data_IF_651772761288
#
_entry.id   IF_651772761288
#
_cell.length_a   1.000
_cell.length_b   1.000
_cell.length_c   1.000
_cell.angle_alpha   90.00
_cell.angle_beta   90.00
_cell.angle_gamma   90.00
#
_symmetry.space_group_name_H-M   'P 1'
#
loop_
_entity.id
_entity.type
_entity.pdbx_description
1 polymer ?
#
# COMPACT_ATOMS: atom_id res chain seq x y z
N UNK A 1 13.34 -28.86 16.42
CA UNK A 1 12.47 -28.09 15.65
C UNK A 1 11.87 -27.07 16.85
N UNK A 2 12.51 -25.94 16.21
CA UNK A 2 12.46 -24.51 17.34
C UNK A 2 11.22 -23.83 16.51
N UNK A 3 10.04 -23.66 17.34
CA UNK A 3 8.77 -23.52 17.52
C UNK A 3 8.50 -21.92 16.56
N UNK A 4 8.50 -21.77 15.51
CA UNK A 4 8.42 -20.53 14.79
C UNK A 4 7.00 -19.73 14.80
N UNK A 5 6.43 -20.23 15.74
CA UNK A 5 5.44 -19.71 15.19
C UNK A 5 5.09 -18.98 16.87
N UNK A 6 5.41 -19.15 17.88
CA UNK A 6 5.91 -18.98 19.24
C UNK A 6 6.79 -16.95 18.91
N UNK A 7 7.25 -17.12 17.94
CA UNK A 7 7.98 -15.92 17.75
C UNK A 7 7.75 -14.87 17.11
N UNK A 8 6.70 -15.61 15.84
CA UNK A 8 6.01 -14.17 15.43
C UNK A 8 4.97 -13.81 16.09
N UNK A 9 4.40 -14.51 17.03
CA UNK A 9 3.43 -13.66 17.74
C UNK A 9 3.84 -12.68 18.93
N UNK A 10 4.93 -12.77 19.02
CA UNK A 10 5.69 -11.86 20.27
C UNK A 10 5.86 -9.96 19.04
N UNK A 11 6.56 -10.88 18.03
CA UNK A 11 7.04 -9.48 16.96
C UNK A 11 5.60 -8.61 16.30
N UNK A 12 4.44 -9.69 16.27
CA UNK A 12 3.32 -9.22 16.43
C UNK A 12 2.63 -8.27 17.55
N UNK A 13 2.85 -8.77 18.92
CA UNK A 13 1.85 -8.39 19.85
C UNK A 13 2.85 -7.16 19.74
N UNK A 14 4.23 -6.83 19.75
CA UNK A 14 5.18 -5.40 19.77
C UNK A 14 4.51 -4.33 18.90
N UNK A 15 4.81 -4.55 17.57
CA UNK A 15 4.67 -3.88 16.62
C UNK A 15 3.36 -3.35 16.70
N UNK A 16 2.30 -4.13 17.00
CA UNK A 16 0.53 -4.04 17.12
C UNK A 16 0.17 -2.88 18.51
N UNK A 17 0.93 -3.29 19.20
CA UNK A 17 1.29 -1.92 20.89
C UNK A 17 1.26 -0.69 20.36
N UNK A 18 2.44 -0.31 19.50
CA UNK A 18 3.11 0.36 19.32
C UNK A 18 2.53 1.63 18.15
N UNK A 19 1.55 0.46 17.07
CA UNK A 19 1.50 0.97 16.16
C UNK A 19 -0.18 1.49 16.88
N UNK A 20 -0.81 0.61 17.75
CA UNK A 20 -1.98 1.57 18.41
C UNK A 20 -1.59 2.93 19.52
N UNK A 21 -0.49 2.90 20.40
CA UNK A 21 -0.64 4.07 20.68
C UNK A 21 -0.07 5.22 19.69
N UNK A 22 1.00 4.83 18.71
CA UNK A 22 0.84 6.18 17.60
C UNK A 22 -0.59 6.55 16.75
N UNK A 23 -1.58 5.59 16.48
CA UNK A 23 -2.86 6.41 16.65
C UNK A 23 -3.34 6.62 17.53
N UNK A 24 -3.70 6.59 18.26
CA UNK A 24 -4.09 7.06 20.50
C UNK A 24 -4.04 8.57 20.61
N UNK A 25 -2.42 8.72 19.47
CA UNK A 25 -1.86 9.86 20.14
C UNK A 25 -2.61 11.48 18.89
N UNK A 26 -2.76 12.34 19.87
CA UNK A 26 -3.82 13.24 18.94
C UNK A 26 -5.39 12.81 18.49
N UNK A 27 -5.64 11.74 19.08
CA UNK A 27 -7.08 12.05 18.66
C UNK A 27 -8.02 11.62 20.06
N UNK A 28 -9.36 12.65 20.13
CA UNK A 28 -9.93 13.00 21.11
C UNK A 28 -10.85 12.63 20.71
N UNK A 29 -12.70 12.09 21.87
CA UNK A 29 -13.62 12.06 21.49
C UNK A 29 -13.71 10.67 21.54
N UNK A 30 -15.05 10.69 19.94
CA UNK A 30 -15.23 9.40 19.38
C UNK A 30 -13.93 8.53 18.68
N UNK A 31 -13.19 9.56 18.22
CA UNK A 31 -12.02 8.91 17.28
C UNK A 31 -11.03 8.01 18.53
N UNK A 32 -10.69 8.54 19.91
CA UNK A 32 -9.96 7.87 20.69
C UNK A 32 -11.01 6.85 21.49
N UNK A 33 -12.10 7.08 21.51
CA UNK A 33 -13.12 5.97 22.46
C UNK A 33 -12.79 4.79 21.46
N UNK A 34 -13.00 5.18 20.02
CA UNK A 34 -13.13 3.89 18.82
C UNK A 34 -11.79 3.22 18.76
N UNK A 35 -10.67 3.61 19.27
CA UNK A 35 -9.23 3.03 19.03
C UNK A 35 -9.38 1.90 20.58
N UNK A 36 -9.70 3.38 21.58
CA UNK A 36 -9.43 2.04 23.09
C UNK A 36 -10.20 1.39 23.17
N UNK A 37 -11.81 1.10 23.00
CA UNK A 37 -12.90 0.24 23.21
C UNK A 37 -13.34 -0.27 21.96
N UNK A 38 -13.30 -0.14 20.70
CA UNK A 38 -13.75 0.03 19.35
C UNK A 38 -13.04 -0.94 18.61
N UNK A 39 -11.60 -1.26 18.34
CA UNK A 39 -11.02 -1.56 17.56
C UNK A 39 -11.28 -3.50 18.06
N UNK A 40 -11.65 -4.14 17.46
CA UNK A 40 -12.58 -5.18 17.67
C UNK A 40 -11.45 -6.11 17.64
N UNK A 41 -12.30 -7.38 18.58
CA UNK A 41 -11.92 -8.79 17.94
C UNK A 41 -11.83 -8.98 16.26
N UNK A 42 -12.47 -8.43 15.53
CA UNK A 42 -12.30 -8.71 14.40
C UNK A 42 -11.48 -8.66 13.73
N UNK A 43 -10.79 -6.74 13.76
CA UNK A 43 -9.67 -6.40 13.18
C UNK A 43 -8.37 -6.64 13.59
N UNK A 44 -7.82 -7.10 15.21
CA UNK A 44 -7.08 -7.68 15.49
C UNK A 44 -6.62 -8.99 15.00
N UNK A 45 -7.97 -9.74 14.94
CA UNK A 45 -8.10 -11.48 14.05
C UNK A 45 -7.54 -10.89 12.85
N UNK A 46 -8.15 -10.11 11.88
CA UNK A 46 -7.24 -9.84 10.78
C UNK A 46 -5.58 -9.95 10.38
N UNK A 47 -5.29 -9.02 11.19
CA UNK A 47 -4.10 -8.29 11.65
C UNK A 47 -2.95 -9.42 11.68
N UNK A 48 -3.85 -10.32 12.73
CA UNK A 48 -3.23 -11.72 13.56
C UNK A 48 -3.16 -12.80 11.98
N UNK A 49 -4.24 -12.90 11.51
CA UNK A 49 -3.92 -14.53 10.95
C UNK A 49 -4.22 -13.90 9.32
N UNK A 50 -4.45 -12.57 8.65
CA UNK A 50 -4.46 -12.45 7.30
C UNK A 50 -3.33 -11.71 6.96
N UNK A 51 -3.34 -9.99 7.39
CA UNK A 51 -2.34 -9.40 6.92
C UNK A 51 -0.64 -9.68 7.63
N UNK A 52 -0.50 -9.83 8.53
CA UNK A 52 0.80 -9.70 9.10
C UNK A 52 1.68 -11.54 8.51
N UNK A 53 1.18 -12.16 8.31
CA UNK A 53 1.78 -13.55 7.85
C UNK A 53 1.94 -13.27 6.14
N UNK A 54 1.97 -11.64 5.65
CA UNK A 54 1.82 -11.82 4.00
C UNK A 54 2.85 -10.47 4.29
N UNK A 55 2.60 -9.11 5.04
CA UNK A 55 2.84 -8.04 5.32
C UNK A 55 4.51 -7.88 6.06
N UNK A 56 3.97 -8.28 7.41
CA UNK A 56 5.21 -8.56 8.40
C UNK A 56 5.59 -7.06 8.71
N UNK A 57 4.11 -5.89 8.27
CA UNK A 57 4.29 -4.93 9.12
C UNK A 57 3.00 -3.79 8.84
N UNK A 58 3.01 -2.86 10.23
CA UNK A 58 1.73 -2.37 10.30
C UNK A 58 1.76 -1.07 9.38
N UNK A 59 2.96 -0.81 8.72
CA UNK A 59 2.73 0.80 7.77
C UNK A 59 2.31 0.94 6.78
N UNK A 60 1.51 2.38 6.83
CA UNK A 60 0.53 2.36 6.11
C UNK A 60 -1.03 2.05 6.32
N UNK A 61 -1.31 1.32 7.21
CA UNK A 61 -2.10 1.02 8.12
C UNK A 61 -2.76 1.96 9.14
N UNK A 62 -4.27 2.15 9.00
CA UNK A 62 -4.59 3.45 9.87
C UNK A 62 -6.15 2.73 10.81
N UNK A 63 -6.20 2.27 12.20
CA UNK A 63 -7.15 1.96 12.16
C UNK A 63 -8.55 3.44 12.90
N UNK A 64 -9.81 2.96 12.74
CA UNK A 64 -10.83 3.59 12.58
C UNK A 64 -10.29 5.14 12.10
N UNK A 65 -10.06 4.55 10.67
CA UNK A 65 -9.84 5.82 9.90
C UNK A 65 -10.88 6.80 9.09
N UNK A 66 -10.89 7.81 10.04
CA UNK A 66 -12.11 8.76 9.31
C UNK A 66 -11.81 9.54 8.40
N UNK A 67 -12.93 9.43 7.58
CA UNK A 67 -13.35 10.10 6.22
C UNK A 67 -14.39 11.25 6.57
N UNK A 68 -14.63 12.19 6.40
CA UNK A 68 -15.09 13.35 5.84
C UNK A 68 -16.23 12.77 5.00
N UNK A 69 -17.48 12.67 5.35
CA UNK A 69 -18.95 12.79 4.38
C UNK A 69 -19.45 14.03 4.07
N UNK A 70 -19.87 14.26 3.18
CA UNK A 70 -20.86 15.43 2.25
C UNK A 70 -21.83 15.95 3.86
N UNK A 71 -22.40 15.08 4.69
CA UNK A 71 -23.41 15.62 5.56
C UNK A 71 -23.07 14.72 7.34
N UNK A 72 -22.75 16.10 8.28
CA UNK A 72 -22.35 16.05 9.49
C UNK A 72 -22.08 14.86 10.06
N UNK A 73 -21.84 13.63 9.29
CA UNK A 73 -21.62 12.45 10.00
C UNK A 73 -20.33 11.91 9.93
N UNK A 74 -19.29 11.64 11.28
CA UNK A 74 -18.11 11.16 11.44
C UNK A 74 -18.25 9.77 10.67
N UNK A 75 -17.84 9.35 9.23
CA UNK A 75 -17.37 7.75 9.77
C UNK A 75 -16.45 7.50 9.32
N UNK A 76 -16.40 6.35 10.04
CA UNK A 76 -14.96 5.32 10.27
C UNK A 76 -15.18 4.17 9.46
N UNK A 77 -13.76 3.92 9.00
CA UNK A 77 -13.15 2.85 8.09
C UNK A 77 -12.72 2.05 8.99
N UNK A 78 -12.87 0.82 9.18
CA UNK A 78 -12.02 -0.01 10.46
C UNK A 78 -10.84 -0.31 9.85
N UNK A 79 -9.80 -0.73 8.87
CA UNK A 79 -8.52 -0.14 8.78
C UNK A 79 -8.52 0.28 7.17
N UNK A 80 -8.14 1.40 7.16
CA UNK A 80 -7.41 2.15 5.94
C UNK A 80 -5.86 1.62 5.37
N UNK A 81 -5.67 1.22 4.77
CA UNK A 81 -4.07 1.15 4.16
C UNK A 81 -3.96 2.60 2.85
N UNK A 82 -3.44 3.52 3.47
CA UNK A 82 -2.95 3.92 2.54
C UNK A 82 -1.55 4.63 2.14
N UNK A 83 -1.47 4.01 0.92
CA UNK A 83 -0.10 3.86 0.49
C UNK A 83 -0.23 4.68 -1.14
N UNK A 84 0.49 4.96 -1.54
CA UNK A 84 0.62 5.93 -3.33
C UNK A 84 1.00 4.83 -3.88
N UNK A 85 -0.14 4.62 -4.97
CA UNK A 85 -1.33 5.37 -5.37
C UNK A 85 -2.29 5.45 -4.85
N UNK A 86 -2.68 4.04 -4.20
CA UNK A 86 -4.25 4.14 -3.91
C UNK A 86 -3.99 4.04 -2.34
N UNK A 87 -5.92 4.03 -1.87
CA UNK A 87 -6.51 3.89 -1.06
C UNK A 87 -7.12 2.60 -0.69
N UNK A 88 -6.99 1.72 0.24
CA UNK A 88 -7.56 0.98 -0.07
C UNK A 88 -8.57 1.06 1.77
N UNK A 89 -9.90 0.60 1.88
CA UNK A 89 -11.17 0.69 3.02
C UNK A 89 -11.19 -1.38 3.10
N UNK A 90 -10.41 -1.67 4.15
CA UNK A 90 -10.87 -2.49 4.56
C UNK A 90 -11.78 -2.34 5.59
N UNK A 91 -13.05 -3.56 5.56
CA UNK A 91 -13.96 -3.68 6.57
C UNK A 91 -14.16 -4.91 6.88
N UNK A 92 -14.39 -4.75 8.10
CA UNK A 92 -14.22 -6.06 8.83
C UNK A 92 -15.53 -6.18 9.21
N UNK A 93 -16.81 -7.32 8.61
CA UNK A 93 -17.98 -7.06 9.20
C UNK A 93 -18.50 -8.71 10.12
N UNK A 94 -18.21 -8.68 11.26
CA UNK A 94 -18.59 -9.06 12.44
C UNK A 94 -20.23 -9.87 12.14
N UNK A 95 -20.57 -11.02 12.01
CA UNK A 95 -21.79 -11.99 12.23
C UNK A 95 -22.55 -11.85 13.46
N UNK A 96 -23.80 -11.30 13.62
CA UNK A 96 -24.28 -11.04 14.93
C UNK A 96 -25.43 -11.05 14.89
N UNK A 97 -26.28 -10.95 15.93
CA UNK A 97 -27.82 -10.86 16.66
C UNK A 97 -28.13 -9.35 16.03
N UNK A 98 -27.40 -8.50 16.02
CA UNK A 98 -27.26 -6.99 15.69
C UNK A 98 -27.67 -6.94 14.00
N UNK A 99 -27.02 -7.75 13.35
CA UNK A 99 -27.30 -7.81 12.05
C UNK A 99 -29.02 -7.96 11.64
N UNK A 100 -29.55 -8.78 12.66
CA UNK A 100 -31.04 -8.84 12.37
C UNK A 100 -32.09 -7.32 12.95
N UNK A 101 -31.46 -6.75 13.64
CA UNK A 101 -31.70 -5.69 13.99
C UNK A 101 -31.24 -3.89 13.75
N UNK A 102 -30.28 -4.34 12.42
CA UNK A 102 -30.30 -3.30 11.08
C UNK A 102 -31.60 -2.71 10.82
N UNK A 103 -32.26 -1.78 11.08
CA UNK A 103 -33.43 -1.41 10.23
C UNK A 103 -32.99 -0.92 9.17
N UNK A 104 -34.22 -0.84 8.31
CA UNK A 104 -33.78 -0.67 6.68
C UNK A 104 -33.39 0.53 6.19
N UNK A 105 -33.19 1.41 6.75
CA UNK A 105 -33.00 2.75 6.94
C UNK A 105 -31.42 2.39 6.85
N UNK A 106 -30.62 1.81 8.27
CA UNK A 106 -29.38 1.64 8.38
C UNK A 106 -28.65 0.50 7.14
N UNK A 107 -29.57 -0.15 6.98
CA UNK A 107 -29.07 -0.70 5.66
C UNK A 107 -28.75 0.06 4.20
N UNK A 108 -29.74 0.73 3.93
CA UNK A 108 -29.68 1.40 2.78
C UNK A 108 -28.13 2.63 3.11
N UNK A 109 -28.29 3.27 4.30
CA UNK A 109 -27.17 4.13 4.52
C UNK A 109 -25.62 3.19 4.78
N UNK A 110 -25.53 2.25 4.86
CA UNK A 110 -24.47 1.14 4.92
C UNK A 110 -24.04 1.01 2.96
N UNK A 111 -25.02 1.03 2.55
CA UNK A 111 -25.14 0.75 1.11
C UNK A 111 -24.46 1.92 -0.12
N UNK A 112 -25.03 3.25 0.76
CA UNK A 112 -24.81 4.44 -0.26
C UNK A 112 -23.09 4.92 0.45
N UNK A 113 -22.97 4.62 1.55
CA UNK A 113 -21.80 4.48 2.10
C UNK A 113 -20.78 4.13 1.47
N UNK A 114 -20.81 2.75 1.09
CA UNK A 114 -20.13 1.89 0.51
C UNK A 114 -19.92 2.58 -1.49
N UNK A 115 -20.79 3.08 -1.61
CA UNK A 115 -20.98 4.12 -3.07
C UNK A 115 -19.95 5.02 -3.07
N UNK A 116 -20.46 5.93 -1.94
CA UNK A 116 -19.32 6.92 -1.71
C UNK A 116 -18.36 7.10 -1.75
N UNK A 117 -17.35 5.96 -0.74
CA UNK A 117 -16.01 5.36 -0.67
C UNK A 117 -15.75 4.95 -2.48
N UNK A 118 -16.34 4.20 -3.20
CA UNK A 118 -16.31 4.01 -4.28
C UNK A 118 -15.76 5.24 -5.13
N UNK A 119 -16.93 6.54 -5.11
CA UNK A 119 -16.89 7.40 -5.85
C UNK A 119 -15.29 8.21 -5.28
N UNK A 120 -15.02 8.21 -4.48
CA UNK A 120 -13.94 8.64 -3.81
C UNK A 120 -12.36 8.63 -4.00
N UNK A 121 -12.74 7.30 -4.88
CA UNK A 121 -11.43 6.55 -5.23
C UNK A 121 -10.54 5.39 -4.48
N UNK A 122 -11.56 5.09 -3.24
CA UNK A 122 -11.42 4.00 -2.47
C UNK A 122 -11.31 2.60 -3.11
N UNK A 123 -10.31 2.01 -2.90
CA UNK A 123 -10.12 0.30 -3.04
C UNK A 123 -11.32 -0.07 -2.22
N UNK A 124 -12.54 -0.73 -1.84
CA UNK A 124 -13.31 -1.07 -0.50
C UNK A 124 -13.04 -2.60 -0.61
N UNK A 125 -12.80 -3.27 0.28
CA UNK A 125 -12.68 -4.41 0.33
C UNK A 125 -13.57 -4.80 1.48
N UNK A 126 -14.09 -6.01 1.74
CA UNK A 126 -14.70 -6.35 2.74
C UNK A 126 -14.55 -7.96 3.37
N UNK A 127 -14.70 -8.09 4.83
CA UNK A 127 -14.38 -9.76 4.96
C UNK A 127 -15.32 -9.99 6.40
N UNK A 128 -15.86 -10.99 6.29
CA UNK A 128 -16.67 -11.78 7.44
C UNK A 128 -15.55 -12.12 8.21
N UNK A 129 -15.70 -11.48 9.66
CA UNK A 129 -15.39 -12.69 10.99
C UNK A 129 -15.29 -13.84 10.83
N UNK A 130 -16.42 -14.06 10.29
CA UNK A 130 -16.52 -15.88 9.84
C UNK A 130 -15.01 -16.76 9.13
N UNK A 131 -14.95 -15.91 7.63
CA UNK A 131 -14.32 -16.22 6.76
C UNK A 131 -13.17 -15.81 7.57
N UNK A 132 -12.52 -14.93 8.22
CA UNK A 132 -11.01 -15.13 8.85
C UNK A 132 -10.54 -16.34 9.71
N UNK A 133 -11.85 -16.07 10.71
CA UNK A 133 -11.99 -17.46 11.65
C UNK A 133 -12.02 -19.12 10.95
N UNK A 134 -12.89 -19.39 10.22
CA UNK A 134 -13.09 -20.44 9.44
C UNK A 134 -12.08 -20.85 8.44
N UNK A 135 -11.53 -19.80 7.87
CA UNK A 135 -10.98 -19.93 6.40
C UNK A 135 -9.76 -18.94 6.00
N UNK A 136 -8.82 -18.91 7.23
CA UNK A 136 -7.82 -17.30 7.11
C UNK A 136 -7.07 -17.58 5.68
N UNK A 137 -6.88 -19.04 5.20
CA UNK A 137 -6.33 -19.33 3.90
C UNK A 137 -6.49 -18.34 2.74
N UNK A 138 -8.22 -18.51 2.44
CA UNK A 138 -8.74 -17.69 1.59
C UNK A 138 -8.21 -16.37 1.54
N UNK A 139 -8.98 -15.39 2.78
CA UNK A 139 -8.57 -14.01 2.94
C UNK A 139 -6.72 -14.26 2.63
N UNK A 140 -6.24 -14.58 2.64
CA UNK A 140 -4.81 -14.14 3.15
C UNK A 140 -4.41 -14.59 1.34
N UNK A 141 -4.64 -15.74 0.73
CA UNK A 141 -4.81 -15.26 -0.76
C UNK A 141 -5.39 -14.15 -1.62
N UNK A 142 -6.52 -14.11 -1.06
CA UNK A 142 -7.39 -12.20 -1.67
C UNK A 142 -5.96 -11.37 -1.54
N UNK A 143 -5.83 -11.20 0.18
CA UNK A 143 -4.67 -10.05 0.48
C UNK A 143 -3.85 -10.01 -0.54
N UNK A 144 -2.96 -11.10 -0.66
CA UNK A 144 -1.72 -11.30 -1.10
C UNK A 144 -1.77 -10.83 -3.12
N UNK A 145 -3.08 -11.59 -3.59
CA UNK A 145 -3.32 -11.18 -5.20
C UNK A 145 -3.49 -9.91 -5.30
N UNK A 146 -4.09 -8.92 -4.46
CA UNK A 146 -4.91 -7.85 -4.39
C UNK A 146 -3.69 -7.17 -4.03
N UNK A 147 -2.57 -6.94 -3.47
CA UNK A 147 -1.12 -6.24 -2.72
C UNK A 147 -0.49 -6.34 -4.12
N UNK A 148 -0.63 -7.72 -5.08
CA UNK A 148 0.32 -8.25 -5.91
C UNK A 148 -0.34 -7.18 -7.04
N UNK A 149 -1.50 -7.16 -7.40
CA UNK A 149 -1.95 -6.37 -8.53
C UNK A 149 -2.01 -4.95 -8.37
N UNK A 150 -2.62 -4.41 -7.13
CA UNK A 150 -1.96 -2.85 -6.98
C UNK A 150 -0.70 -2.07 -6.84
N UNK A 151 0.42 -3.34 -5.90
CA UNK A 151 1.71 -2.72 -5.74
C UNK A 151 2.47 -3.97 -6.55
N UNK A 152 2.14 -4.84 -6.91
CA UNK A 152 3.42 -5.44 -7.45
C UNK A 152 4.33 -4.95 -8.68
N UNK A 153 3.69 -4.17 -9.40
CA UNK A 153 4.27 -3.64 -10.41
C UNK A 153 5.20 -1.53 -9.31
N UNK A 154 4.70 -1.37 -8.84
CA UNK A 154 5.09 -0.11 -8.00
C UNK A 154 6.17 -0.21 -7.06
N UNK A 155 6.65 -1.82 -6.65
CA UNK A 155 7.50 -1.74 -5.44
C UNK A 155 8.67 -0.91 -6.11
N UNK A 156 9.08 -0.94 -7.60
CA UNK A 156 10.21 -0.29 -8.24
C UNK A 156 10.24 0.98 -8.31
N UNK A 157 8.45 1.58 -8.03
CA UNK A 157 8.33 3.17 -8.35
C UNK A 157 8.74 3.76 -7.09
N UNK A 158 9.01 3.33 -6.16
CA UNK A 158 9.06 4.13 -4.33
C UNK A 158 10.14 4.21 -4.53
N UNK A 159 10.87 3.32 -5.02
CA UNK A 159 12.17 3.18 -4.98
C UNK A 159 13.56 4.76 -6.12
N UNK A 160 12.41 5.56 -6.72
CA UNK A 160 12.76 6.08 -7.90
C UNK A 160 12.74 7.45 -7.09
N UNK A 161 14.17 8.11 -6.89
CA UNK A 161 14.41 9.23 -6.48
C UNK A 161 13.47 10.44 -7.74
N UNK A 162 13.44 11.59 -7.31
CA UNK A 162 13.00 12.94 -8.58
C UNK A 162 14.19 13.04 -9.50
N UNK A 163 15.10 13.29 -9.20
CA UNK A 163 16.89 12.73 -10.43
C UNK A 163 16.40 11.64 -10.90
N UNK A 164 16.08 10.41 -10.69
CA UNK A 164 16.19 9.33 -11.33
C UNK A 164 14.73 9.53 -12.47
N UNK A 165 13.43 9.80 -11.92
CA UNK A 165 12.29 10.43 -13.01
C UNK A 165 12.95 11.13 -13.68
N UNK A 166 13.36 12.32 -13.67
CA UNK A 166 13.44 13.23 -14.52
C UNK A 166 15.01 12.89 -15.72
N UNK A 167 15.24 11.71 -15.65
CA UNK A 167 16.46 11.44 -16.18
C UNK A 167 15.37 10.20 -17.35
N UNK A 168 14.89 9.46 -16.76
CA UNK A 168 14.06 8.90 -17.48
C UNK A 168 12.92 9.60 -18.15
N UNK A 169 12.32 10.70 -18.04
CA UNK A 169 11.41 11.29 -18.84
C UNK A 169 12.05 12.38 -19.63
N UNK A 170 13.39 12.38 -19.49
CA UNK A 170 14.53 13.15 -20.58
C UNK A 170 14.98 12.16 -21.91
N UNK A 171 14.85 10.85 -21.30
CA UNK A 171 15.26 9.69 -22.36
C UNK A 171 14.11 9.03 -22.90
N UNK A 172 13.24 9.68 -22.72
CA UNK A 172 12.20 8.77 -23.16
C UNK A 172 11.62 9.89 -24.45
N UNK A 173 11.96 11.35 -24.09
CA UNK A 173 11.50 12.55 -24.79
C UNK A 173 12.06 12.46 -25.67
N UNK A 174 13.98 11.86 -25.63
CA UNK A 174 14.32 11.97 -26.86
C UNK A 174 14.88 11.15 -27.65
N UNK A 175 13.65 10.23 -27.88
CA UNK A 175 13.16 8.40 -28.40
C UNK A 175 14.29 8.22 -29.14
N UNK A 176 15.67 8.12 -28.35
CA UNK A 176 17.10 7.56 -28.75
C UNK A 176 17.57 7.21 -27.67
N UNK A 177 18.78 6.37 -27.71
CA UNK A 177 19.51 5.38 -26.46
C UNK A 177 20.50 6.50 -26.36
N UNK A 178 20.29 6.32 -24.82
CA UNK A 178 21.15 7.39 -23.66
C UNK A 178 22.64 7.01 -23.27
N UNK A 179 23.23 7.77 -23.22
CA UNK A 179 24.61 7.33 -22.24
C UNK A 179 24.85 8.35 -20.68
N UNK A 180 25.82 8.03 -20.37
CA UNK A 180 26.20 9.02 -19.15
C UNK A 180 26.60 10.04 -19.04
N UNK A 181 27.41 10.43 -20.49
CA UNK A 181 27.48 11.93 -20.66
C UNK A 181 26.29 12.48 -20.99
N UNK A 182 25.36 12.00 -22.01
CA UNK A 182 24.31 12.89 -22.13
C UNK A 182 23.38 13.47 -20.75
N UNK A 183 23.50 12.63 -19.74
CA UNK A 183 22.70 12.62 -18.57
C UNK A 183 23.44 13.71 -17.76
N UNK A 184 25.16 13.98 -18.02
CA UNK A 184 26.16 14.45 -17.26
C UNK A 184 26.13 15.95 -17.85
N UNK A 185 25.79 16.27 -18.96
CA UNK A 185 25.76 17.97 -20.11
C UNK A 185 24.48 17.94 -19.45
N UNK A 186 23.71 17.39 -20.00
CA UNK A 186 21.63 18.03 -19.72
C UNK A 186 21.67 18.21 -18.38
N UNK A 187 22.43 17.63 -17.24
CA UNK A 187 21.84 17.92 -15.67
C UNK A 187 22.82 18.65 -15.37
N UNK A 188 23.88 19.14 -16.08
CA UNK A 188 25.16 19.44 -15.34
C UNK A 188 25.96 19.09 -13.92
N UNK A 189 26.17 17.87 -13.99
CA UNK A 189 26.60 16.77 -13.01
C UNK A 189 27.83 16.20 -13.61
N UNK A 190 28.60 15.87 -12.86
CA UNK A 190 29.86 14.95 -12.68
C UNK A 190 29.59 13.94 -13.50
N UNK A 191 30.43 13.01 -14.12
CA UNK A 191 30.63 11.98 -15.02
C UNK A 191 30.28 10.83 -13.89
N UNK A 192 30.78 11.01 -13.06
CA UNK A 192 30.73 9.98 -11.93
C UNK A 192 29.52 9.78 -11.48
N UNK A 193 28.79 11.05 -10.83
CA UNK A 193 27.46 10.75 -10.70
C UNK A 193 26.34 10.69 -11.51
N UNK A 194 26.77 11.05 -12.59
CA UNK A 194 25.88 10.81 -13.81
C UNK A 194 25.63 8.60 -14.01
N UNK A 195 27.05 8.30 -13.96
CA UNK A 195 27.74 7.15 -13.43
C UNK A 195 27.00 6.41 -13.01
N UNK A 196 26.57 6.46 -11.40
CA UNK A 196 26.24 6.17 -10.05
C UNK A 196 24.24 6.10 -10.34
N UNK A 197 24.01 7.16 -11.07
CA UNK A 197 22.53 7.32 -11.80
C UNK A 197 22.15 6.13 -12.47
N UNK A 198 23.08 5.82 -13.57
CA UNK A 198 22.83 4.90 -14.39
C UNK A 198 23.26 3.42 -13.64
N UNK A 199 23.72 2.93 -13.12
CA UNK A 199 23.82 2.04 -12.40
C UNK A 199 23.08 1.58 -11.33
N UNK A 200 22.55 3.01 -10.86
CA UNK A 200 20.69 2.45 -9.68
C UNK A 200 19.70 1.91 -10.40
N UNK A 201 19.63 3.29 -11.72
CA UNK A 201 18.23 2.86 -12.69
C UNK A 201 18.78 1.35 -13.20
N UNK A 202 20.11 1.24 -13.99
CA UNK A 202 20.03 -0.34 -14.47
C UNK A 202 19.55 -1.70 -13.11
N UNK A 203 20.11 -1.13 -11.84
CA UNK A 203 19.91 -2.48 -10.92
C UNK A 203 18.58 -2.44 -10.54
N UNK A 204 17.48 -1.27 -10.87
CA UNK A 204 16.23 -0.98 -10.81
C UNK A 204 15.44 -1.80 -11.95
N UNK A 205 16.19 -2.13 -13.30
CA UNK A 205 15.17 -2.62 -13.97
C UNK A 205 15.23 -1.71 -15.15
N UNK A 206 15.06 -0.06 -15.17
CA UNK A 206 14.46 1.11 -15.42
C UNK A 206 15.17 1.29 -16.71
N UNK A 207 16.57 1.14 -16.79
CA UNK A 207 17.55 1.17 -17.84
C UNK A 207 17.85 0.05 -18.33
N UNK A 208 17.64 -0.15 -19.74
CA UNK A 208 18.74 -1.67 -20.41
C UNK A 208 19.33 -1.57 -21.40
N UNK A 209 20.90 -2.34 -21.35
CA UNK A 209 21.66 -1.90 -22.32
C UNK A 209 21.41 -2.38 -23.48
N UNK A 210 21.36 -1.67 -24.47
CA UNK A 210 21.55 -1.73 -26.17
C UNK A 210 22.46 -2.93 -25.75
N UNK A 211 23.69 -3.40 -25.77
CA UNK A 211 24.77 -4.58 -25.92
C UNK A 211 25.38 -4.69 -24.55
N UNK A 212 25.15 -5.80 -24.20
CA UNK A 212 25.48 -6.75 -23.24
C UNK A 212 27.02 -6.91 -23.44
N UNK A 213 27.81 -5.95 -22.93
CA UNK A 213 29.48 -6.79 -22.65
C UNK A 213 30.45 -5.69 -21.59
N UNK A 214 31.59 -5.98 -21.60
CA UNK A 214 32.56 -5.34 -20.51
C UNK A 214 32.51 -3.60 -20.11
N UNK A 215 31.67 -3.13 -21.09
CA UNK A 215 31.69 -1.79 -21.30
C UNK A 215 30.19 -1.46 -21.49
N UNK A 216 29.04 -0.88 -20.83
CA UNK A 216 27.53 -0.47 -21.44
C UNK A 216 28.00 0.87 -21.76
N UNK A 217 27.59 1.12 -23.42
CA UNK A 217 27.49 2.36 -23.39
C UNK A 217 26.72 3.43 -23.29
N UNK A 218 25.46 2.85 -23.61
CA UNK A 218 24.35 3.19 -24.05
C UNK A 218 23.08 2.01 -23.67
N UNK A 219 21.69 2.81 -22.98
CA UNK A 219 20.91 1.98 -22.22
C UNK A 219 19.16 2.86 -22.94
N UNK A 220 18.18 2.28 -23.23
CA UNK A 220 17.17 2.35 -23.27
C UNK A 220 16.37 2.54 -21.83
N UNK A 221 15.03 2.88 -22.36
CA UNK A 221 13.89 2.71 -21.16
C UNK A 221 13.71 1.97 -21.10
N UNK A 222 13.31 1.00 -20.23
CA UNK A 222 12.55 -0.46 -20.52
C UNK A 222 11.19 0.03 -20.32
N UNK A 223 10.09 -0.95 -21.15
CA UNK A 223 9.05 -0.78 -21.16
C UNK A 223 8.31 -0.59 -19.91
N UNK A 224 8.86 -1.04 -18.86
CA UNK A 224 8.28 -0.73 -17.55
C UNK A 224 8.34 0.50 -17.06
N UNK A 225 9.51 1.34 -17.01
CA UNK A 225 9.85 2.41 -17.07
C UNK A 225 9.10 4.02 -18.26
N UNK A 226 8.70 3.26 -19.43
CA UNK A 226 7.95 3.90 -19.95
C UNK A 226 6.26 3.75 -19.92
N UNK A 227 6.15 2.82 -19.03
CA UNK A 227 5.05 3.18 -18.08
C UNK A 227 4.23 4.01 -17.27
N UNK A 228 5.84 3.79 -16.16
CA UNK A 228 5.64 4.50 -14.88
C UNK A 228 5.45 5.79 -14.98
N UNK A 229 5.82 6.75 -16.41
CA UNK A 229 5.90 8.25 -16.06
C UNK A 229 4.61 8.04 -17.47
N UNK A 230 3.41 7.60 -17.60
CA UNK A 230 2.65 7.80 -18.74
C UNK A 230 2.34 9.40 -19.32
N UNK A 231 3.33 9.11 -20.34
CA UNK A 231 3.03 9.73 -21.42
C UNK A 231 2.20 8.93 -22.42
#
# INVERSE_FOLDING_TARGET
MIDISLGADAAFEKEYMKWLEKHQEGRTGEQLRRITNGHGYGEKLFLTQVWWPIVHSLDYLHPEFVVADDGDKERFIDLAYIRSPYRIAIEIDGYGPHLKNIDRYQFGDNLMRHNHLVLDGWKLIRFSVTDIEQRPERCIRFVRSMLGQWYGQNQEIESITNRERQIIAYALYRNTPIRAMDIANEFNIRRESAGALFRSLHQKGLLTPISPGRRIHYYVVSLQAARLLKL
#
